data_IF_950984953587
#
_entry.id   IF_950984953587
#
_cell.length_a   1.000
_cell.length_b   1.000
_cell.length_c   1.000
_cell.angle_alpha   90.00
_cell.angle_beta   90.00
_cell.angle_gamma   90.00
#
_symmetry.space_group_name_H-M   'P 1'
#
loop_
_entity.id
_entity.type
_entity.pdbx_description
1 polymer ?
#
# COMPACT_ATOMS: atom_id res chain seq x y z
N UNK A 1 1.78 -12.69 4.78
CA UNK A 1 1.01 -11.82 6.00
C UNK A 1 1.94 -11.16 7.28
N UNK A 2 2.82 -9.95 6.90
CA UNK A 2 3.49 -9.38 7.33
C UNK A 2 3.07 -7.81 8.32
N UNK A 3 3.19 -7.95 9.66
CA UNK A 3 2.92 -6.90 10.12
C UNK A 3 3.74 -5.83 10.20
N UNK A 4 3.36 -4.63 10.29
CA UNK A 4 4.40 -3.62 10.14
C UNK A 4 4.36 -2.80 11.33
N UNK A 5 5.64 -2.24 12.10
CA UNK A 5 5.68 -1.77 13.04
C UNK A 5 6.38 -0.44 13.27
N UNK A 6 6.52 0.44 13.74
CA UNK A 6 7.54 1.78 13.58
C UNK A 6 6.86 2.92 13.92
N UNK A 7 6.72 3.49 12.84
CA UNK A 7 6.54 4.82 12.48
C UNK A 7 5.99 5.26 10.76
N UNK A 8 5.46 6.11 10.35
CA UNK A 8 5.00 6.16 9.23
C UNK A 8 5.77 6.66 8.10
N UNK A 9 6.94 7.40 9.01
CA UNK A 9 8.65 7.75 8.15
C UNK A 9 9.18 6.51 7.51
N UNK A 10 8.98 5.25 8.79
CA UNK A 10 10.04 4.13 7.89
C UNK A 10 9.20 3.14 7.47
N UNK A 11 7.70 3.49 7.55
CA UNK A 11 7.11 2.65 6.06
C UNK A 11 7.05 3.39 5.05
N UNK A 12 7.13 4.78 4.82
CA UNK A 12 7.43 5.40 3.68
C UNK A 12 9.04 5.13 3.08
N UNK A 13 9.58 5.37 4.03
CA UNK A 13 11.09 4.73 3.33
C UNK A 13 11.30 3.47 3.11
N UNK A 14 10.68 2.48 3.94
CA UNK A 14 10.11 1.20 2.86
C UNK A 14 9.70 1.15 1.66
N UNK A 15 8.48 1.83 1.51
CA UNK A 15 7.85 1.53 -0.12
C UNK A 15 8.69 2.50 -0.96
N UNK A 16 8.95 3.45 -0.79
CA UNK A 16 10.42 4.19 -1.21
C UNK A 16 11.01 3.13 -2.36
N UNK A 17 12.32 2.88 -1.03
CA UNK A 17 12.90 1.85 -1.16
C UNK A 17 12.63 0.65 -2.10
N UNK A 18 11.90 -0.01 -1.95
CA UNK A 18 11.02 -0.92 -3.08
C UNK A 18 10.43 -0.35 -4.26
N UNK A 19 10.24 0.96 -4.58
CA UNK A 19 10.25 1.33 -6.03
C UNK A 19 11.19 2.19 -6.45
N UNK A 20 12.27 2.49 -5.76
CA UNK A 20 13.76 2.69 -6.22
C UNK A 20 14.02 1.28 -7.40
N UNK A 21 13.61 0.21 -6.73
CA UNK A 21 14.00 -1.17 -7.33
C UNK A 21 13.31 -1.56 -8.42
N UNK A 22 12.23 -0.96 -8.35
CA UNK A 22 10.96 -1.47 -9.82
C UNK A 22 11.73 -0.35 -10.53
N UNK A 23 11.80 -1.03 -12.17
CA UNK A 23 12.52 -0.36 -13.17
C UNK A 23 11.08 0.88 -13.50
N UNK A 24 11.27 1.84 -14.47
CA UNK A 24 10.96 2.94 -14.90
C UNK A 24 9.50 2.87 -15.56
N UNK A 25 9.36 1.43 -15.25
CA UNK A 25 7.89 0.90 -15.87
C UNK A 25 7.04 1.02 -15.00
N UNK A 26 6.56 1.41 -14.21
CA UNK A 26 5.21 1.96 -13.57
C UNK A 26 5.50 3.56 -12.58
N UNK A 27 5.91 3.88 -12.95
CA UNK A 27 5.99 5.51 -12.71
C UNK A 27 4.99 6.13 -13.51
N UNK A 28 3.59 6.02 -13.01
CA UNK A 28 2.97 7.19 -13.31
C UNK A 28 3.35 8.44 -12.99
N UNK A 29 3.24 9.75 -13.36
CA UNK A 29 3.25 10.83 -12.96
C UNK A 29 2.84 11.66 -11.95
N UNK A 30 2.10 10.81 -11.00
CA UNK A 30 1.68 11.60 -10.00
C UNK A 30 2.69 11.58 -9.00
N UNK A 31 2.44 12.35 -8.04
CA UNK A 31 3.22 12.11 -6.53
C UNK A 31 2.81 11.33 -5.78
N UNK A 32 1.21 10.69 -5.93
CA UNK A 32 0.66 9.73 -5.29
C UNK A 32 1.82 8.85 -4.86
N UNK A 33 2.03 8.20 -3.83
CA UNK A 33 2.53 6.87 -2.80
C UNK A 33 1.74 5.76 -2.92
N UNK A 34 0.53 5.93 -2.78
CA UNK A 34 -0.60 4.62 -2.19
C UNK A 34 -2.26 5.64 -3.10
N UNK A 35 -2.85 4.56 -3.19
CA UNK A 35 -4.21 4.09 -3.72
C UNK A 35 -4.61 3.73 -2.31
N UNK A 36 -5.76 5.01 -1.45
CA UNK A 36 -6.07 4.53 -0.18
C UNK A 36 -7.69 4.12 -0.78
N UNK A 37 -8.47 3.07 0.17
CA UNK A 37 -9.65 2.74 0.28
C UNK A 37 -10.44 2.36 1.40
N UNK A 38 -11.21 2.82 2.13
CA UNK A 38 -11.96 2.07 2.81
C UNK A 38 -13.54 1.48 2.97
N UNK A 39 -13.25 0.38 3.58
CA UNK A 39 -14.54 -0.43 3.08
C UNK A 39 -15.81 -0.81 4.23
N UNK A 40 -16.79 -0.78 3.98
CA UNK A 40 -18.12 -1.25 5.30
C UNK A 40 -17.73 -2.32 6.04
N UNK A 41 -18.36 -2.69 6.68
CA UNK A 41 -18.87 -3.85 7.38
C UNK A 41 -19.17 -4.99 6.38
N UNK A 42 -19.44 -5.09 5.13
CA UNK A 42 -19.49 -5.75 3.77
C UNK A 42 -18.89 -5.97 3.19
N UNK A 43 -17.54 -5.51 3.06
CA UNK A 43 -16.39 -5.06 2.11
C UNK A 43 -17.14 -4.54 1.61
N UNK A 44 -18.12 -3.64 1.12
CA UNK A 44 -18.33 -2.45 0.26
C UNK A 44 -17.40 -1.01 0.24
N UNK A 45 -17.06 -0.80 -0.88
CA UNK A 45 -15.74 0.58 -0.80
C UNK A 45 -16.61 2.14 -0.80
N UNK A 46 -16.42 2.53 0.89
CA UNK A 46 -17.14 3.53 1.03
C UNK A 46 -15.83 4.88 0.69
N UNK A 47 -15.14 4.96 0.46
CA UNK A 47 -14.23 6.36 0.18
C UNK A 47 -12.82 5.57 -0.57
N UNK A 48 -12.62 5.76 -1.75
CA UNK A 48 -11.08 6.09 -2.41
C UNK A 48 -10.71 7.32 -2.64
N UNK A 49 -9.26 7.48 -2.59
CA UNK A 49 -8.16 8.30 -3.14
C UNK A 49 -6.65 7.98 -3.33
N UNK A 50 -6.14 8.62 -4.19
CA UNK A 50 -4.73 8.71 -4.31
C UNK A 50 -3.96 9.43 -2.38
N UNK A 51 -3.25 8.99 -1.95
CA UNK A 51 -2.00 9.33 -0.81
C UNK A 51 -1.06 9.84 -1.45
N UNK A 52 -0.73 11.38 -1.07
CA UNK A 52 1.15 11.70 -0.91
C UNK A 52 1.85 11.36 0.09
N UNK A 53 2.89 11.10 0.02
CA UNK A 53 4.12 11.29 0.59
C UNK A 53 3.35 11.29 2.43
N UNK A 54 3.25 12.60 2.64
CA UNK A 54 3.12 12.97 3.83
C UNK A 54 1.89 12.14 4.80
N UNK A 55 0.50 12.35 3.66
CA UNK A 55 -0.83 11.79 3.87
C UNK A 55 -0.72 10.31 4.15
N UNK A 56 0.21 9.46 3.38
CA UNK A 56 0.79 8.37 3.49
C UNK A 56 1.50 8.31 5.35
N UNK A 57 2.08 8.94 5.51
CA UNK A 57 2.85 8.63 6.57
C UNK A 57 1.94 9.00 7.40
N UNK A 58 1.15 10.06 7.62
CA UNK A 58 -0.37 10.49 8.77
C UNK A 58 -1.28 9.38 8.28
N UNK A 59 -1.22 8.40 7.79
CA UNK A 59 -2.49 7.33 7.99
C UNK A 59 -1.62 6.22 8.59
N UNK A 60 -0.61 6.25 8.34
CA UNK A 60 0.06 5.28 9.12
C UNK A 60 0.43 4.90 10.37
N UNK A 61 0.73 6.55 11.04
CA UNK A 61 0.83 6.94 12.20
C UNK A 61 -0.47 7.43 12.78
N UNK A 62 -1.97 6.60 12.17
CA UNK A 62 -2.90 6.56 13.34
C UNK A 62 -3.74 7.85 12.62
N UNK A 63 -3.58 8.80 11.62
CA UNK A 63 -4.23 9.80 11.36
C UNK A 63 -5.29 9.45 9.80
N UNK A 64 -6.57 9.54 10.29
CA UNK A 64 -7.73 8.55 9.14
C UNK A 64 -7.64 10.12 7.78
N UNK A 65 -7.09 9.35 7.04
CA UNK A 65 -7.04 10.83 5.63
C UNK A 65 -7.92 11.26 4.84
N UNK A 66 -8.81 11.16 5.18
CA UNK A 66 -10.21 12.43 4.88
C UNK A 66 -10.86 13.27 5.74
N UNK A 67 -10.67 12.74 7.00
CA UNK A 67 -11.56 13.43 8.35
C UNK A 67 -10.56 14.39 9.31
N UNK A 68 -9.04 13.70 9.25
CA UNK A 68 -8.15 14.15 9.75
C UNK A 68 -8.05 13.50 11.44
N UNK A 69 -8.82 12.61 11.78
CA UNK A 69 -9.56 11.88 13.23
C UNK A 69 -7.92 10.91 13.35
N UNK A 70 -8.27 11.33 14.67
CA UNK A 70 -7.17 10.16 15.26
C UNK A 70 -8.20 8.53 15.28
N UNK A 71 -7.28 7.78 14.42
CA UNK A 71 -7.78 5.81 14.53
C UNK A 71 -7.53 5.15 16.08
N UNK A 72 -7.16 6.28 17.32
CA UNK A 72 -7.30 5.65 18.50
C UNK A 72 -5.37 6.09 18.97
N UNK A 73 -5.42 5.31 19.67
CA UNK A 73 -3.78 5.25 20.49
C UNK A 73 -3.18 4.10 20.49
N UNK A 74 -2.29 3.95 19.85
CA UNK A 74 -1.68 2.80 19.69
C UNK A 74 -0.77 2.37 20.73
N UNK A 75 -0.90 1.11 21.21
CA UNK A 75 0.59 0.58 22.31
C UNK A 75 1.33 0.80 22.11
N UNK A 76 2.40 1.43 22.83
CA UNK A 76 4.29 1.42 22.51
C UNK A 76 4.64 0.74 22.67
N UNK A 77 5.63 0.30 22.25
CA UNK A 77 6.37 -0.96 22.41
C UNK A 77 6.90 -1.23 24.01
N UNK A 78 7.51 -1.91 24.06
CA UNK A 78 7.67 -2.46 25.45
C UNK A 78 9.29 -3.43 25.26
N UNK A 79 9.91 -3.63 26.82
CA UNK A 79 10.43 -4.79 26.58
C UNK A 79 10.50 -6.44 25.77
N UNK A 80 9.27 -6.68 25.86
CA UNK A 80 8.53 -7.42 25.26
C UNK A 80 7.54 -7.85 24.04
N UNK A 81 7.27 -6.25 23.90
CA UNK A 81 6.36 -5.93 22.73
C UNK A 81 6.71 -5.15 21.81
N UNK A 82 6.36 -5.39 20.38
CA UNK A 82 6.58 -4.52 19.30
C UNK A 82 5.84 -3.51 19.63
N UNK A 83 4.75 -2.74 19.88
CA UNK A 83 3.77 -2.23 20.12
C UNK A 83 2.64 -2.64 19.27
N UNK A 84 1.90 -1.61 18.97
CA UNK A 84 0.61 -2.01 17.92
C UNK A 84 0.68 -1.90 16.37
N UNK A 85 0.41 -3.29 15.77
CA UNK A 85 1.05 -3.02 14.24
C UNK A 85 0.24 -1.79 13.63
N UNK A 86 1.05 -1.31 12.62
CA UNK A 86 0.88 0.03 12.23
C UNK A 86 -0.14 -0.34 10.96
N UNK A 87 0.05 -1.51 10.35
CA UNK A 87 -0.60 -2.10 8.85
C UNK A 87 0.01 -3.84 8.70
N UNK A 88 -0.85 -3.98 7.89
CA UNK A 88 -0.61 -5.86 7.80
C UNK A 88 -0.39 -5.32 6.24
N UNK A 89 1.18 -6.20 5.63
CA UNK A 89 1.32 -6.07 4.19
C UNK A 89 1.03 -7.90 3.71
N UNK A 90 0.56 -7.36 2.64
CA UNK A 90 0.15 -8.63 1.66
C UNK A 90 0.82 -8.39 0.02
N UNK A 91 1.97 -8.55 -0.79
CA UNK A 91 2.08 -8.31 -1.96
C UNK A 91 1.74 -9.69 -3.17
N UNK A 92 1.01 -9.30 -4.25
CA UNK A 92 0.46 -9.77 -5.35
C UNK A 92 1.88 -9.70 -6.21
N UNK A 93 2.34 -10.86 -6.23
CA UNK A 93 3.41 -11.27 -7.32
C UNK A 93 3.34 -11.73 -8.59
N UNK A 94 3.76 -11.73 -10.01
CA UNK A 94 3.78 -12.31 -10.73
C UNK A 94 4.84 -13.82 -10.98
N UNK A 95 4.41 -14.15 -12.06
CA UNK A 95 5.80 -15.54 -12.24
C UNK A 95 6.61 -14.69 -12.78
N UNK A 96 8.01 -14.95 -12.72
CA UNK A 96 9.01 -14.15 -13.30
C UNK A 96 9.16 -14.07 -14.63
N UNK A 97 9.28 -14.58 -15.48
CA UNK A 97 8.95 -15.13 -16.67
C UNK A 97 7.60 -14.28 -17.23
N UNK A 98 6.64 -14.00 -16.91
CA UNK A 98 5.51 -13.02 -16.79
C UNK A 98 6.35 -11.52 -16.91
N UNK A 99 6.79 -11.05 -15.51
CA UNK A 99 7.36 -10.04 -15.25
C UNK A 99 8.59 -9.56 -16.32
N UNK A 100 9.43 -10.36 -16.82
CA UNK A 100 10.00 -10.09 -17.66
C UNK A 100 9.97 -9.50 -19.06
N UNK A 101 8.24 -10.49 -19.32
CA UNK A 101 7.77 -10.43 -20.39
C UNK A 101 7.15 -8.61 -20.32
N UNK A 102 6.70 -8.96 -19.51
CA UNK A 102 6.08 -7.42 -18.95
C UNK A 102 7.00 -6.24 -19.42
N UNK A 103 8.04 -6.20 -19.03
CA UNK A 103 9.35 -5.59 -19.05
C UNK A 103 9.39 -4.80 -20.24
N UNK A 104 9.46 -5.65 -20.97
CA UNK A 104 9.34 -6.00 -22.79
C UNK A 104 8.69 -5.20 -23.60
N UNK A 105 7.28 -5.67 -23.55
CA UNK A 105 5.94 -5.75 -23.58
C UNK A 105 5.14 -4.62 -22.95
N UNK A 106 4.86 -3.04 -23.65
CA UNK A 106 3.50 -2.65 -23.19
C UNK A 106 2.61 -2.93 -22.79
N UNK A 107 1.64 -4.03 -23.36
CA UNK A 107 0.65 -4.58 -23.59
C UNK A 107 0.29 -5.84 -22.72
N UNK A 108 1.82 -6.26 -22.37
CA UNK A 108 1.71 -6.99 -21.31
C UNK A 108 1.62 -6.87 -19.74
N UNK A 109 2.47 -5.64 -20.04
CA UNK A 109 1.89 -4.94 -18.63
C UNK A 109 0.74 -4.63 -18.07
N UNK A 110 0.27 -3.87 -19.41
CA UNK A 110 -1.37 -3.49 -19.15
C UNK A 110 -2.40 -4.57 -18.39
N UNK A 111 -1.97 -5.69 -19.11
CA UNK A 111 -3.03 -6.72 -18.96
C UNK A 111 -2.41 -7.07 -17.36
N UNK A 112 -1.02 -6.85 -17.28
CA UNK A 112 -0.87 -7.62 -15.51
C UNK A 112 -0.96 -6.94 -14.60
N UNK A 113 -1.42 -5.60 -14.93
CA UNK A 113 -1.85 -4.45 -13.91
C UNK A 113 -3.02 -4.51 -13.70
N UNK A 114 -3.77 -4.89 -15.06
CA UNK A 114 -5.24 -5.19 -14.86
C UNK A 114 -5.97 -6.32 -13.52
N UNK A 115 -4.87 -7.59 -14.06
CA UNK A 115 -5.01 -8.95 -13.22
C UNK A 115 -5.05 -8.25 -12.17
N UNK A 116 -3.81 -8.10 -11.51
CA UNK A 116 -3.53 -7.57 -10.41
C UNK A 116 -4.22 -6.32 -9.76
N UNK A 117 -5.11 -5.59 -10.20
CA UNK A 117 -6.13 -4.92 -9.52
C UNK A 117 -7.52 -5.86 -9.66
N UNK A 118 -7.53 -6.97 -10.32
CA UNK A 118 -8.90 -7.70 -10.11
C UNK A 118 -8.91 -8.67 -8.87
N UNK A 119 -6.83 -8.98 -9.20
CA UNK A 119 -6.96 -9.58 -7.98
C UNK A 119 -7.27 -8.76 -6.52
N UNK A 120 -6.89 -7.51 -6.37
CA UNK A 120 -7.01 -6.60 -4.94
C UNK A 120 -8.88 -6.55 -5.00
N UNK A 121 -9.57 -6.41 -6.20
CA UNK A 121 -11.17 -6.67 -5.56
C UNK A 121 -11.57 -7.79 -5.40
N UNK A 122 -10.65 -8.80 -5.43
CA UNK A 122 -11.46 -10.41 -4.34
C UNK A 122 -10.31 -10.53 -3.20
N UNK A 123 -9.32 -9.40 -3.02
CA UNK A 123 -8.83 -9.55 -1.73
C UNK A 123 -9.77 -7.89 -1.02
N UNK A 124 -10.86 -7.52 -1.11
CA UNK A 124 -11.40 -6.62 -0.50
C UNK A 124 -12.84 -7.27 -0.15
N UNK A 125 -13.10 -8.42 -0.98
CA UNK A 125 -14.64 -8.80 -0.30
C UNK A 125 -14.30 -10.30 0.62
#
# INVERSE_FOLDING_TARGET
MILFHGSGAAARRYIEADRSRADEYYLGADDAVAEYSTLDSRGEVTAARSLTADEYEGWVDWTEPITGESMGTPREPGERSKGSPLFTEMTINAAKSLSVAAALHPEVSEALDQAQQDALVEIRR
#
